data_IF_064703993043
#
_entry.id   IF_064703993043
#
_cell.length_a   1.000
_cell.length_b   1.000
_cell.length_c   1.000
_cell.angle_alpha   90.00
_cell.angle_beta   90.00
_cell.angle_gamma   90.00
#
_symmetry.space_group_name_H-M   'P 1'
#
loop_
_entity.id
_entity.type
_entity.pdbx_description
1 polymer ?
#
# COMPACT_ATOMS: atom_id res chain seq x y z
N UNK A 1 1.62 -3.29 25.38
CA UNK A 1 2.02 -4.16 24.76
C UNK A 1 3.69 -4.30 25.29
N UNK A 2 4.39 -5.57 25.29
CA UNK A 2 5.76 -5.43 25.75
C UNK A 2 6.62 -4.82 25.09
N UNK A 3 6.40 -5.30 23.53
CA UNK A 3 7.67 -4.60 22.55
C UNK A 3 6.91 -3.86 21.71
N UNK A 4 7.87 -2.96 21.16
CA UNK A 4 6.93 -2.23 19.73
C UNK A 4 6.63 -3.08 18.46
N UNK A 5 5.33 -2.71 18.64
CA UNK A 5 4.44 -3.14 17.37
C UNK A 5 5.30 -3.62 16.30
N UNK A 6 5.99 -3.05 15.34
CA UNK A 6 6.55 -3.23 14.16
C UNK A 6 7.89 -4.24 14.35
N UNK A 7 8.15 -4.76 15.74
CA UNK A 7 9.05 -6.10 15.91
C UNK A 7 8.13 -7.36 15.60
N UNK A 8 6.77 -7.68 15.96
CA UNK A 8 5.86 -8.64 15.66
C UNK A 8 5.78 -8.68 13.96
N UNK A 9 6.03 -8.51 13.27
CA UNK A 9 5.99 -9.23 11.48
C UNK A 9 7.31 -9.56 11.27
N UNK A 10 8.34 -8.74 11.83
CA UNK A 10 9.68 -9.42 12.17
C UNK A 10 10.16 -10.59 12.99
N UNK A 11 9.48 -11.25 13.89
CA UNK A 11 9.39 -12.16 15.02
C UNK A 11 8.61 -13.36 14.07
N UNK A 12 7.29 -12.95 13.06
CA UNK A 12 6.34 -13.93 12.38
C UNK A 12 7.26 -14.12 11.34
N UNK A 13 7.94 -13.77 10.10
CA UNK A 13 9.08 -13.99 9.46
C UNK A 13 10.20 -14.72 10.05
N UNK A 14 10.96 -14.43 10.69
CA UNK A 14 11.60 -15.08 11.54
C UNK A 14 11.59 -16.51 11.96
N UNK A 15 9.79 -16.55 12.56
CA UNK A 15 9.47 -17.74 12.54
C UNK A 15 9.09 -19.04 11.94
N UNK A 16 8.33 -18.50 10.81
CA UNK A 16 7.92 -18.83 9.57
C UNK A 16 8.80 -19.86 8.92
N UNK A 17 10.24 -18.78 8.94
CA UNK A 17 11.77 -19.24 8.50
C UNK A 17 12.24 -20.17 8.87
N UNK A 18 11.82 -20.19 10.27
CA UNK A 18 13.12 -21.58 11.18
C UNK A 18 12.00 -22.32 11.11
N UNK A 19 10.62 -22.69 11.40
CA UNK A 19 9.96 -23.58 11.63
C UNK A 19 9.54 -23.94 10.03
N UNK A 20 9.25 -23.68 8.87
CA UNK A 20 10.12 -24.51 7.66
C UNK A 20 11.10 -25.44 7.40
N UNK A 21 12.44 -25.17 8.39
CA UNK A 21 13.05 -26.09 8.00
C UNK A 21 13.58 -27.07 9.41
N UNK A 22 13.02 -26.43 10.88
CA UNK A 22 13.34 -26.78 11.71
C UNK A 22 11.55 -27.21 12.67
N UNK A 23 11.35 -28.62 12.71
CA UNK A 23 9.83 -28.61 13.56
C UNK A 23 10.16 -27.98 15.03
N UNK A 24 8.48 -27.38 15.45
CA UNK A 24 8.11 -26.99 16.69
C UNK A 24 9.04 -27.87 17.70
N UNK A 25 9.35 -27.19 18.92
CA UNK A 25 9.88 -27.99 19.63
C UNK A 25 8.86 -27.75 21.30
N UNK A 26 7.85 -27.38 21.18
CA UNK A 26 6.52 -26.86 21.44
C UNK A 26 7.24 -26.17 23.22
N UNK A 27 8.45 -25.15 22.74
CA UNK A 27 8.65 -24.17 23.51
C UNK A 27 8.94 -22.90 22.94
N UNK A 28 9.51 -21.79 23.54
CA UNK A 28 9.68 -20.69 22.97
C UNK A 28 11.81 -20.54 22.28
N UNK A 29 11.99 -21.70 21.86
CA UNK A 29 13.44 -21.31 21.96
C UNK A 29 13.95 -20.70 20.50
N UNK A 30 12.71 -20.50 19.65
CA UNK A 30 13.35 -19.59 18.20
C UNK A 30 12.78 -18.30 19.15
N UNK A 31 12.04 -17.65 19.55
CA UNK A 31 11.10 -16.33 19.52
C UNK A 31 12.83 -15.83 20.83
N UNK A 32 12.67 -17.04 21.65
CA UNK A 32 14.29 -15.99 22.72
C UNK A 32 15.38 -16.18 21.29
N UNK A 33 15.92 -16.44 20.50
CA UNK A 33 16.67 -16.53 19.91
C UNK A 33 16.76 -15.01 18.73
N UNK A 34 15.19 -15.18 18.68
CA UNK A 34 14.98 -13.48 17.60
C UNK A 34 15.43 -12.59 19.22
N UNK A 35 15.02 -12.62 20.33
CA UNK A 35 14.70 -11.63 21.13
C UNK A 35 16.56 -11.08 21.52
N UNK A 36 17.27 -12.38 21.48
CA UNK A 36 18.92 -11.84 21.38
C UNK A 36 19.26 -11.14 20.33
N UNK A 37 18.97 -11.43 19.26
CA UNK A 37 19.08 -10.60 17.95
C UNK A 37 18.70 -9.11 18.15
N UNK A 38 17.39 -9.04 18.60
CA UNK A 38 16.45 -8.05 18.84
C UNK A 38 17.28 -6.74 19.45
N UNK A 39 17.47 -7.41 20.86
CA UNK A 39 18.04 -6.75 22.22
C UNK A 39 16.56 -6.49 22.23
N UNK A 40 15.83 -7.52 22.87
CA UNK A 40 14.77 -7.48 23.61
C UNK A 40 14.63 -8.08 25.15
N UNK A 41 13.53 -7.79 25.68
CA UNK A 41 13.35 -8.33 27.03
C UNK A 41 12.36 -9.35 27.06
N UNK A 42 13.38 -10.40 26.93
CA UNK A 42 13.05 -11.86 27.11
C UNK A 42 11.63 -12.60 27.93
N UNK A 43 11.72 -11.89 29.13
CA UNK A 43 10.75 -12.23 30.42
C UNK A 43 9.27 -11.68 29.91
N UNK A 44 9.16 -10.12 29.47
CA UNK A 44 8.30 -9.20 28.75
C UNK A 44 7.31 -9.83 27.78
N UNK A 45 8.24 -10.27 27.19
CA UNK A 45 8.00 -10.56 25.68
C UNK A 45 7.01 -11.77 25.80
N UNK A 46 7.36 -13.04 26.99
CA UNK A 46 6.81 -14.20 26.47
C UNK A 46 5.74 -14.61 27.53
N UNK A 47 5.28 -13.78 28.74
CA UNK A 47 4.42 -13.32 29.48
C UNK A 47 3.12 -13.03 28.64
N UNK A 48 3.69 -12.25 27.76
CA UNK A 48 2.47 -11.23 27.02
C UNK A 48 1.79 -12.22 25.85
N UNK A 49 3.07 -13.04 25.46
CA UNK A 49 2.45 -14.23 24.39
C UNK A 49 1.58 -15.13 24.73
N UNK A 50 2.36 -15.52 26.35
CA UNK A 50 1.69 -16.87 26.93
C UNK A 50 -0.11 -16.16 27.47
N UNK A 51 0.03 -14.90 27.47
CA UNK A 51 -1.50 -13.90 27.83
C UNK A 51 -2.24 -13.55 26.14
N UNK A 52 -1.80 -14.12 25.29
CA UNK A 52 -2.32 -14.15 24.19
C UNK A 52 -2.76 -15.58 23.72
N UNK A 53 -2.48 -16.74 24.53
CA UNK A 53 -2.39 -17.75 24.03
C UNK A 53 -1.67 -18.49 23.37
N UNK A 54 -0.44 -18.51 23.46
CA UNK A 54 0.74 -18.57 22.64
C UNK A 54 0.92 -19.83 23.70
N UNK A 55 1.79 -20.83 23.30
CA UNK A 55 2.63 -21.69 24.23
C UNK A 55 3.31 -22.03 23.79
N UNK A 56 3.71 -22.14 22.84
CA UNK A 56 4.80 -22.56 21.98
C UNK A 56 5.15 -21.54 20.74
N UNK A 57 6.79 -21.44 20.13
CA UNK A 57 7.00 -20.85 18.84
C UNK A 57 5.91 -21.18 17.65
N UNK A 58 5.33 -22.07 17.44
CA UNK A 58 4.40 -22.35 16.33
C UNK A 58 2.91 -21.48 16.64
N UNK A 59 2.77 -21.28 18.20
CA UNK A 59 0.98 -20.83 18.12
C UNK A 59 0.96 -19.34 18.27
N UNK A 60 2.91 -18.44 18.45
CA UNK A 60 2.31 -17.15 17.78
C UNK A 60 2.11 -17.18 16.35
N UNK A 61 2.40 -18.11 15.65
CA UNK A 61 2.27 -17.62 14.23
C UNK A 61 0.35 -16.95 14.32
N UNK A 62 -0.26 -18.09 14.74
CA UNK A 62 -1.53 -17.74 14.90
C UNK A 62 -2.13 -16.30 15.31
N UNK A 63 -1.31 -15.76 16.04
CA UNK A 63 -1.65 -14.14 16.68
C UNK A 63 -0.94 -13.16 15.02
N UNK A 64 -0.56 -14.02 14.20
CA UNK A 64 -0.18 -12.97 12.40
C UNK A 64 -1.67 -12.50 12.14
N UNK A 65 -2.67 -12.91 12.21
CA UNK A 65 -3.86 -12.48 11.88
C UNK A 65 -4.42 -11.19 12.53
N UNK A 66 -3.98 -11.24 13.87
CA UNK A 66 -4.09 -9.75 14.88
C UNK A 66 -3.55 -8.67 14.49
N UNK A 67 -2.38 -8.83 13.96
CA UNK A 67 -1.34 -7.82 13.39
C UNK A 67 -1.66 -7.55 11.94
N UNK A 68 -2.00 -8.20 11.11
CA UNK A 68 -2.29 -7.85 9.59
C UNK A 68 -2.38 -6.56 9.02
N UNK A 69 -3.07 -5.78 10.20
CA UNK A 69 -2.80 -4.00 9.67
C UNK A 69 -1.07 -3.55 9.81
N UNK A 70 -0.54 -4.88 10.45
CA UNK A 70 1.68 -4.16 10.80
C UNK A 70 1.91 -4.09 9.25
N UNK A 71 1.29 -5.32 8.91
CA UNK A 71 1.53 -6.25 7.33
C UNK A 71 1.24 -4.84 6.10
N UNK A 72 2.21 -3.97 5.61
CA UNK A 72 2.26 -3.57 4.37
C UNK A 72 1.22 -4.61 3.54
N UNK A 73 0.80 -4.78 2.64
CA UNK A 73 0.48 -5.60 1.45
C UNK A 73 2.27 -5.82 1.12
N UNK A 74 2.85 -6.59 1.68
CA UNK A 74 4.06 -6.87 0.91
C UNK A 74 3.66 -8.53 0.12
N UNK A 75 3.73 -8.23 -1.08
CA UNK A 75 3.77 -9.52 -2.01
C UNK A 75 5.03 -10.56 -1.79
N UNK A 76 4.68 -11.36 -1.03
CA UNK A 76 5.41 -12.55 -1.05
C UNK A 76 5.41 -12.98 -3.01
N UNK A 77 6.55 -13.46 -3.58
CA UNK A 77 6.95 -13.75 -4.61
C UNK A 77 6.22 -15.05 -4.91
N UNK A 78 5.58 -15.25 -4.75
CA UNK A 78 4.50 -16.57 -5.39
C UNK A 78 5.18 -16.44 -6.75
N UNK A 79 5.28 -18.29 -7.05
CA UNK A 79 5.47 -18.24 -8.17
C UNK A 79 4.44 -17.76 -9.66
N UNK A 80 4.72 -16.70 -10.47
CA UNK A 80 4.05 -15.73 -11.18
C UNK A 80 2.96 -16.85 -11.42
N UNK A 81 1.62 -16.05 -10.95
CA UNK A 81 0.44 -16.28 -11.53
C UNK A 81 0.32 -16.25 -13.21
N UNK A 82 -0.22 -16.52 -13.63
CA UNK A 82 -0.78 -16.60 -14.79
C UNK A 82 -1.60 -15.21 -15.22
N UNK A 83 -0.82 -13.89 -15.31
CA UNK A 83 -1.75 -12.71 -15.21
C UNK A 83 -2.22 -12.45 -16.72
N UNK A 84 -3.35 -13.13 -16.61
CA UNK A 84 -4.48 -12.45 -17.94
C UNK A 84 -4.33 -10.97 -17.53
N UNK A 85 -4.04 -10.15 -18.82
CA UNK A 85 -3.76 -8.51 -19.18
C UNK A 85 -4.34 -8.79 -20.32
N UNK A 86 -5.65 -7.71 -20.27
CA UNK A 86 -6.67 -7.47 -21.09
C UNK A 86 -6.67 -5.65 -21.44
N UNK A 87 -6.64 -5.28 -22.49
CA UNK A 87 -6.58 -3.39 -22.58
C UNK A 87 -8.50 -3.77 -22.39
N UNK A 88 -8.95 -2.78 -21.68
CA UNK A 88 -10.42 -2.06 -21.97
C UNK A 88 -10.22 -0.78 -22.90
N UNK A 89 -12.27 -0.68 -23.36
CA UNK A 89 -12.16 0.85 -23.68
C UNK A 89 -13.29 1.37 -22.94
N UNK A 90 -13.64 0.47 -22.12
CA UNK A 90 -14.54 1.01 -20.89
C UNK A 90 -14.45 0.77 -19.86
N UNK A 91 -15.22 1.11 -18.76
CA UNK A 91 -14.93 0.37 -17.17
C UNK A 91 -15.94 0.77 -16.58
N UNK A 92 -17.30 -0.28 -15.69
CA UNK A 92 -18.06 0.29 -14.97
C UNK A 92 -17.99 -0.57 -13.83
N UNK A 93 -17.82 -0.66 -12.28
CA UNK A 93 -17.93 -0.88 -11.28
C UNK A 93 -18.67 -0.96 -10.37
N UNK A 94 -19.36 -2.01 -9.23
CA UNK A 94 -20.43 -1.50 -8.34
C UNK A 94 -19.94 -0.43 -7.49
N UNK A 95 -18.66 -0.42 -7.42
CA UNK A 95 -18.39 0.96 -6.37
C UNK A 95 -18.65 2.19 -6.77
N UNK A 96 -19.37 2.69 -8.08
CA UNK A 96 -19.60 3.73 -8.68
C UNK A 96 -18.77 4.18 -9.24
N UNK A 97 -17.57 3.61 -9.99
CA UNK A 97 -16.93 3.99 -10.97
C UNK A 97 -17.03 3.56 -12.18
N UNK A 98 -17.02 4.86 -12.95
CA UNK A 98 -17.43 4.32 -14.43
C UNK A 98 -16.46 5.40 -15.46
N UNK A 99 -16.35 4.82 -16.22
CA UNK A 99 -15.59 5.65 -17.54
C UNK A 99 -16.50 4.80 -18.32
N UNK A 100 -17.40 5.38 -19.42
CA UNK A 100 -18.13 4.72 -20.72
C UNK A 100 -16.89 4.74 -22.20
N UNK A 101 -15.87 5.88 -21.75
CA UNK A 101 -15.20 5.62 -22.50
C UNK A 101 -13.73 6.06 -22.48
N UNK A 102 -12.25 4.93 -22.90
CA UNK A 102 -11.54 5.78 -22.68
C UNK A 102 -10.78 6.86 -23.50
N UNK A 103 -10.53 7.96 -22.94
CA UNK A 103 -9.95 9.03 -24.06
C UNK A 103 -8.77 8.58 -24.69
N UNK A 104 -8.59 8.79 -25.53
CA UNK A 104 -6.72 9.04 -26.48
C UNK A 104 -6.40 10.07 -25.69
N UNK A 105 -4.71 9.90 -25.28
CA UNK A 105 -3.94 8.82 -25.52
C UNK A 105 -3.94 7.34 -24.54
N UNK A 106 -5.14 7.81 -23.32
CA UNK A 106 -5.10 6.71 -22.45
C UNK A 106 -5.27 5.19 -22.77
N UNK A 107 -4.74 4.20 -22.11
CA UNK A 107 -4.78 3.06 -21.84
C UNK A 107 -5.03 2.50 -20.86
N UNK A 108 -6.41 1.69 -20.68
CA UNK A 108 -6.79 1.00 -19.55
C UNK A 108 -6.77 -0.38 -19.40
N UNK A 109 -5.50 -1.01 -18.66
CA UNK A 109 -5.63 -2.15 -18.26
C UNK A 109 -5.68 -2.85 -17.35
N UNK A 110 -7.02 -3.87 -17.55
CA UNK A 110 -7.18 -4.58 -16.56
C UNK A 110 -6.20 -6.11 -16.43
N UNK A 111 -5.72 -6.02 -15.37
CA UNK A 111 -4.75 -7.47 -14.44
C UNK A 111 -5.12 -8.44 -13.86
N UNK A 112 -5.81 -9.65 -14.14
CA UNK A 112 -6.34 -10.83 -13.35
C UNK A 112 -5.03 -11.14 -12.40
N UNK A 113 -5.31 -10.60 -10.83
CA UNK A 113 -4.18 -11.06 -9.92
C UNK A 113 -5.00 -11.77 -8.66
N UNK A 114 -4.54 -13.51 -8.35
CA UNK A 114 -5.31 -13.69 -7.33
C UNK A 114 -6.61 -14.05 -7.64
N UNK A 115 -6.96 -14.17 -9.16
CA UNK A 115 -8.83 -14.50 -9.46
C UNK A 115 -9.38 -12.93 -9.17
N UNK A 116 -8.65 -11.53 -8.44
CA UNK A 116 -9.23 -10.58 -8.70
C UNK A 116 -8.46 -9.06 -9.64
N UNK A 117 -9.39 -8.70 -9.96
CA UNK A 117 -9.10 -7.73 -11.33
C UNK A 117 -8.31 -6.39 -11.08
N UNK A 118 -7.46 -6.05 -10.81
CA UNK A 118 -6.67 -4.85 -10.75
C UNK A 118 -6.61 -3.85 -11.99
N UNK A 119 -7.22 -3.13 -11.85
CA UNK A 119 -7.07 -1.83 -13.43
C UNK A 119 -6.43 -0.71 -13.11
N UNK A 120 -5.20 -0.06 -14.42
CA UNK A 120 -4.56 0.60 -14.29
C UNK A 120 -4.64 1.95 -15.76
N UNK A 121 -4.12 2.57 -15.39
CA UNK A 121 -4.75 3.74 -16.60
C UNK A 121 -2.70 3.98 -16.96
N UNK A 122 -2.67 3.99 -17.94
CA UNK A 122 -1.46 4.65 -18.86
C UNK A 122 -1.67 6.13 -19.18
N UNK A 123 -1.50 7.04 -18.58
CA UNK A 123 -1.66 8.59 -19.46
C UNK A 123 -0.63 8.92 -20.28
N UNK A 124 -0.85 9.03 -21.61
CA UNK A 124 0.11 9.32 -22.55
C UNK A 124 1.04 8.16 -22.95
N UNK A 125 2.08 8.98 -24.05
CA UNK A 125 2.77 7.95 -24.56
C UNK A 125 3.90 7.63 -23.73
N UNK A 126 4.44 6.46 -23.22
CA UNK A 126 5.49 5.55 -22.29
C UNK A 126 5.18 5.22 -21.53
N UNK A 127 6.04 4.54 -20.28
CA UNK A 127 5.25 3.91 -19.14
C UNK A 127 5.32 4.83 -17.68
N UNK A 128 5.87 6.12 -17.74
CA UNK A 128 6.07 7.34 -17.17
C UNK A 128 5.34 7.96 -16.14
N UNK A 129 3.70 7.11 -16.61
CA UNK A 129 2.45 8.06 -15.90
C UNK A 129 1.34 6.56 -15.87
N UNK A 130 1.63 6.11 -14.90
CA UNK A 130 0.82 4.76 -14.05
C UNK A 130 0.20 5.25 -13.34
N UNK A 131 -1.47 5.29 -13.70
CA UNK A 131 -2.20 5.58 -12.34
C UNK A 131 -3.22 4.44 -12.14
N UNK A 132 -3.00 3.44 -10.79
CA UNK A 132 -4.27 2.57 -10.31
C UNK A 132 -5.35 2.74 -9.84
N UNK A 133 -6.44 1.78 -10.16
CA UNK A 133 -7.47 1.75 -9.11
C UNK A 133 -7.78 1.51 -8.58
N UNK A 134 -8.22 1.83 -7.23
CA UNK A 134 -7.80 1.38 -5.69
C UNK A 134 -9.10 1.64 -4.81
N UNK A 135 -9.33 0.54 -4.31
CA UNK A 135 -10.56 0.67 -3.36
C UNK A 135 -10.98 1.97 -2.37
N UNK A 136 -11.20 1.83 -1.19
CA UNK A 136 -11.70 2.76 -0.25
C UNK A 136 -10.59 3.85 -0.05
N UNK A 137 -10.79 5.10 0.00
CA UNK A 137 -10.41 6.31 0.45
C UNK A 137 -10.35 6.40 1.84
N UNK A 138 -8.91 6.80 2.38
CA UNK A 138 -9.23 6.78 3.65
C UNK A 138 -9.19 8.18 4.18
N UNK A 139 -10.50 8.18 4.09
CA UNK A 139 -11.15 10.07 4.63
C UNK A 139 -10.72 10.07 6.15
N UNK A 140 -10.57 9.28 6.56
CA UNK A 140 -10.48 9.78 8.58
C UNK A 140 -9.00 10.07 8.35
N UNK A 141 -8.20 10.34 7.43
CA UNK A 141 -6.63 10.55 7.44
C UNK A 141 -6.86 11.38 6.25
N UNK A 142 -7.55 12.42 5.72
CA UNK A 142 -7.59 13.22 4.74
C UNK A 142 -6.87 14.34 5.04
N UNK A 143 -6.87 14.99 6.64
CA UNK A 143 -6.08 15.87 7.04
C UNK A 143 -4.93 16.13 7.67
N UNK A 144 -4.73 14.09 8.02
CA UNK A 144 -3.77 14.11 8.90
C UNK A 144 -2.25 14.11 7.45
N UNK A 145 -1.10 14.90 8.20
CA UNK A 145 -0.26 15.01 7.27
C UNK A 145 1.03 13.86 6.66
N UNK A 146 0.90 13.93 8.50
CA UNK A 146 2.06 12.59 8.93
C UNK A 146 1.38 11.04 8.09
N UNK A 147 -0.09 10.62 8.55
CA UNK A 147 -0.23 9.55 7.82
C UNK A 147 -0.07 9.51 6.13
N UNK A 148 0.01 10.60 5.51
CA UNK A 148 0.58 10.57 3.69
C UNK A 148 1.90 10.54 4.12
N UNK A 149 2.55 11.07 4.25
CA UNK A 149 3.99 11.55 4.63
C UNK A 149 4.51 9.97 4.94
N UNK A 150 3.67 9.14 5.76
CA UNK A 150 4.73 7.42 6.25
C UNK A 150 4.04 6.85 5.20
N UNK A 151 3.30 7.00 4.58
CA UNK A 151 2.81 6.05 3.45
C UNK A 151 3.61 6.61 2.18
N UNK A 152 3.90 7.75 1.87
CA UNK A 152 5.02 7.74 0.81
C UNK A 152 6.18 7.29 1.40
N UNK A 153 6.91 7.50 2.56
CA UNK A 153 8.17 6.49 2.91
C UNK A 153 8.02 5.48 2.67
N UNK A 154 7.11 4.83 2.95
CA UNK A 154 6.48 3.30 2.95
C UNK A 154 6.84 2.71 1.62
N UNK A 155 6.14 3.83 0.74
CA UNK A 155 6.05 2.95 -0.53
C UNK A 155 7.59 3.77 -1.21
N UNK A 156 8.02 4.37 -0.67
CA UNK A 156 9.22 5.27 -1.83
C UNK A 156 10.87 4.38 -1.37
N UNK A 157 10.28 3.97 -0.04
CA UNK A 157 11.86 3.42 0.79
C UNK A 157 13.10 4.62 0.44
N UNK A 158 12.74 6.02 0.08
CA UNK A 158 13.69 6.81 0.23
C UNK A 158 14.07 7.31 1.74
N UNK A 159 15.24 7.52 1.80
CA UNK A 159 15.52 8.09 2.93
C UNK A 159 15.71 9.71 3.09
N UNK A 160 14.84 10.50 3.41
CA UNK A 160 15.23 11.46 3.19
C UNK A 160 14.30 12.40 4.62
N UNK A 161 14.60 13.58 4.99
CA UNK A 161 13.80 13.98 5.92
C UNK A 161 12.21 14.38 5.88
N UNK A 162 11.36 13.84 6.54
CA UNK A 162 10.14 14.58 6.88
C UNK A 162 9.83 15.73 6.78
N UNK A 163 10.84 17.20 7.20
CA UNK A 163 10.40 18.38 6.99
C UNK A 163 10.68 18.75 5.41
N UNK A 164 11.31 18.11 4.75
CA UNK A 164 11.72 18.17 3.24
C UNK A 164 10.28 17.86 2.47
N UNK A 165 9.08 17.42 2.70
CA UNK A 165 8.12 16.71 2.07
C UNK A 165 6.78 17.70 2.37
N UNK A 166 6.27 17.73 1.69
CA UNK A 166 4.96 18.79 1.73
C UNK A 166 3.73 18.03 0.69
N UNK A 167 2.79 18.00 1.69
CA UNK A 167 1.29 17.45 1.42
C UNK A 167 0.74 18.23 0.86
N UNK A 168 0.42 18.20 -0.50
CA UNK A 168 -0.48 19.55 -1.06
C UNK A 168 -2.05 19.01 -1.25
N UNK A 169 -3.01 19.65 -0.78
CA UNK A 169 -4.89 19.31 -1.58
C UNK A 169 -5.12 20.33 -2.46
N UNK A 170 -5.51 19.81 -3.59
CA UNK A 170 -5.84 20.87 -4.96
C UNK A 170 -7.03 20.74 -5.01
N UNK A 171 -8.47 20.82 -4.59
CA UNK A 171 -9.65 20.68 -5.25
C UNK A 171 -9.71 21.01 -6.69
N UNK A 172 -10.40 20.13 -7.42
CA UNK A 172 -10.26 20.10 -8.90
C UNK A 172 -12.30 19.97 -8.87
N UNK A 173 -12.69 20.14 -10.36
CA UNK A 173 -14.01 20.12 -10.73
C UNK A 173 -14.86 19.33 -9.58
N UNK A 174 -14.37 17.93 -10.11
CA UNK A 174 -15.76 16.81 -9.18
C UNK A 174 -14.55 15.98 -8.23
N UNK A 175 -13.41 16.70 -7.97
CA UNK A 175 -12.48 15.35 -7.57
C UNK A 175 -11.62 16.49 -6.70
N UNK A 176 -10.77 15.65 -5.53
CA UNK A 176 -9.93 16.24 -5.00
C UNK A 176 -8.65 15.09 -4.77
N UNK A 177 -7.49 16.51 -5.09
CA UNK A 177 -6.02 15.69 -4.98
C UNK A 177 -5.60 15.80 -4.03
N UNK A 178 -4.79 14.76 -3.42
CA UNK A 178 -3.79 15.10 -2.73
C UNK A 178 -2.27 14.36 -3.03
N UNK A 179 -1.46 15.11 -2.93
CA UNK A 179 -0.40 14.80 -3.24
C UNK A 179 0.98 15.18 -2.33
N UNK A 180 1.90 13.87 -2.48
CA UNK A 180 2.85 14.41 -1.38
C UNK A 180 4.50 14.42 -2.17
N UNK A 181 4.96 15.28 -2.07
CA UNK A 181 6.34 15.45 -2.91
C UNK A 181 7.93 16.17 -2.11
N UNK A 182 8.79 15.92 -2.06
CA UNK A 182 9.92 16.32 -1.86
C UNK A 182 10.52 17.45 -2.31
N UNK A 183 11.08 18.36 -1.58
CA UNK A 183 11.07 19.78 -2.51
C UNK A 183 12.77 18.91 -3.46
N UNK A 184 13.42 18.33 -3.09
CA UNK A 184 14.37 17.81 -3.89
C UNK A 184 14.33 16.24 -4.18
N UNK A 185 13.58 15.43 -4.20
CA UNK A 185 13.37 14.46 -4.90
C UNK A 185 11.79 14.13 -5.15
N UNK A 186 12.27 13.17 -6.34
CA UNK A 186 11.04 12.53 -6.82
C UNK A 186 11.51 10.97 -6.79
N UNK A 187 10.04 10.70 -5.74
CA UNK A 187 9.02 10.53 -6.73
C UNK A 187 7.68 11.32 -5.98
N UNK A 188 6.97 11.94 -7.18
CA UNK A 188 5.88 12.21 -6.10
C UNK A 188 4.48 11.54 -6.24
N UNK A 189 3.56 11.32 -5.36
CA UNK A 189 2.48 10.28 -5.29
C UNK A 189 1.28 11.58 -4.68
N UNK A 190 0.42 10.74 -5.75
CA UNK A 190 -1.10 11.41 -5.77
C UNK A 190 -1.85 10.35 -5.48
N UNK A 191 -3.23 10.75 -4.77
CA UNK A 191 -4.48 10.01 -4.36
C UNK A 191 -5.36 10.97 -4.54
N UNK A 192 -6.45 10.81 -5.59
CA UNK A 192 -7.21 11.49 -6.35
C UNK A 192 -8.62 10.38 -5.93
N UNK A 193 -9.38 11.09 -5.41
CA UNK A 193 -10.65 10.95 -4.71
C UNK A 193 -11.98 11.61 -5.42
N UNK A 194 -12.79 11.37 -5.63
CA UNK A 194 -14.13 11.82 -6.05
C UNK A 194 -14.73 12.84 -4.61
N UNK A 195 -15.49 13.81 -4.96
CA UNK A 195 -16.20 15.03 -4.20
C UNK A 195 -17.15 14.47 -3.38
N UNK A 196 -17.91 13.56 -4.36
CA UNK A 196 -19.69 12.44 -4.15
C UNK A 196 -19.13 11.28 -3.68
N UNK A 197 -17.91 10.03 -3.59
CA UNK A 197 -17.87 9.22 -3.29
C UNK A 197 -16.21 8.87 -2.50
N UNK A 198 -16.33 7.85 -1.99
CA UNK A 198 -14.47 7.81 -1.35
C UNK A 198 -14.63 5.99 -1.51
N UNK A 199 -15.43 5.08 -2.26
CA UNK A 199 -15.44 3.99 -2.16
C UNK A 199 -14.25 3.80 -3.18
N UNK A 200 -13.95 4.78 -3.97
CA UNK A 200 -12.62 4.46 -4.80
C UNK A 200 -12.00 5.10 -4.24
N UNK A 201 -10.54 5.01 -5.31
CA UNK A 201 -9.27 6.29 -5.57
C UNK A 201 -8.46 5.96 -6.84
N UNK A 202 -8.29 7.58 -7.21
CA UNK A 202 -6.82 6.70 -7.86
C UNK A 202 -5.75 7.50 -7.29
N UNK A 203 -4.64 6.11 -7.61
CA UNK A 203 -3.26 6.61 -7.04
C UNK A 203 -2.84 6.80 -8.09
N UNK A 204 -1.27 7.87 -8.38
CA UNK A 204 -0.56 7.71 -9.52
C UNK A 204 0.75 8.30 -8.52
N UNK A 205 2.26 7.27 -9.22
CA UNK A 205 3.24 7.30 -8.87
C UNK A 205 3.98 8.15 -9.96
N UNK A 206 4.87 9.23 -9.60
CA UNK A 206 5.12 10.12 -10.83
C UNK A 206 6.84 8.86 -11.46
N UNK A 207 7.65 8.78 -12.37
CA UNK A 207 8.79 8.31 -12.50
C UNK A 207 9.46 9.06 -11.77
N UNK A 208 10.64 7.98 -11.07
CA UNK A 208 12.11 8.72 -11.07
C UNK A 208 13.17 9.55 -11.71
N UNK A 209 12.83 9.73 -13.27
CA UNK A 209 13.87 10.49 -13.98
C UNK A 209 13.10 11.92 -14.63
N UNK A 210 12.24 12.48 -13.50
CA UNK A 210 11.33 13.68 -13.89
C UNK A 210 11.94 14.77 -13.18
N UNK A 211 13.43 15.24 -14.06
CA UNK A 211 14.10 16.80 -13.18
C UNK A 211 12.94 17.64 -12.75
N UNK A 212 13.17 18.90 -11.81
CA UNK A 212 12.04 19.91 -11.76
C UNK A 212 11.81 20.35 -12.62
N UNK A 213 10.35 20.28 -12.59
CA UNK A 213 9.41 21.24 -13.82
C UNK A 213 8.30 21.05 -14.47
N UNK A 214 7.73 19.48 -14.16
CA UNK A 214 6.66 18.73 -14.47
C UNK A 214 5.69 18.83 -13.98
N UNK A 215 5.42 19.78 -12.88
CA UNK A 215 4.06 19.75 -11.98
C UNK A 215 3.18 19.91 -12.73
N UNK A 216 3.14 19.97 -14.60
CA UNK A 216 1.60 20.32 -14.89
C UNK A 216 0.97 19.21 -15.97
N UNK A 217 1.14 17.54 -15.64
CA UNK A 217 0.19 16.83 -15.73
C UNK A 217 -0.38 16.41 -15.15
N UNK A 218 -1.06 16.85 -14.39
CA UNK A 218 -2.25 15.87 -13.54
C UNK A 218 -3.47 15.58 -14.71
N UNK A 219 -3.66 14.09 -14.77
CA UNK A 219 -4.98 13.91 -15.95
C UNK A 219 -6.07 14.86 -16.32
N UNK A 220 -6.20 14.79 -17.15
CA UNK A 220 -7.72 15.40 -17.41
C UNK A 220 -8.73 14.48 -16.89
N UNK A 221 -9.32 14.50 -15.55
CA UNK A 221 -10.22 13.75 -14.92
C UNK A 221 -11.91 13.87 -15.58
N UNK A 222 -12.32 14.44 -16.47
CA UNK A 222 -13.42 15.11 -16.85
C UNK A 222 -13.83 13.78 -17.81
N UNK A 223 -13.40 12.70 -18.24
CA UNK A 223 -13.73 11.54 -18.97
C UNK A 223 -13.99 10.29 -17.69
N UNK A 224 -14.13 10.25 -16.68
CA UNK A 224 -14.19 9.69 -15.03
C UNK A 224 -15.83 10.14 -15.05
N UNK A 225 -16.84 9.45 -15.39
CA UNK A 225 -18.03 9.69 -14.11
C UNK A 225 -18.35 8.93 -13.31
N UNK A 226 -19.06 9.74 -12.23
CA UNK A 226 -19.72 9.40 -11.29
C UNK A 226 -21.09 9.17 -10.97
N UNK A 227 -21.29 7.43 -11.19
CA UNK A 227 -22.41 7.62 -10.95
C UNK A 227 -22.87 7.13 -9.30
N UNK A 228 -23.58 7.86 -8.69
CA UNK A 228 -24.60 7.99 -7.74
C UNK A 228 -25.42 6.92 -7.72
N UNK A 229 -25.33 5.97 -6.38
CA UNK A 229 -25.59 4.72 -6.29
C UNK A 229 -27.34 5.31 -4.91
#
# INVERSE_FOLDING_TARGET
MPVKEYLFPKLFDFLNKKLSVEDCKNDFTLTNKFCDNENIEKPALIKWLDEQGAACDCEILNLEDAFQYLHPIVAIPKPKPLSKRQKLNSLELSNGFNIPSVPSPWVLTETILNDEPVYSFQIGKGTDCIVSLEGLFPIAQFENDQYWIDLWFKETELNCSPEDLIVERTELDNYFSLAVKSKNWIPVLYWIKSKGSYKWHLRMKTGISRQKGDGRRLPNLNCIELKEQ
#
